data_IF_110543960578
#
_entry.id   IF_110543960578
#
_cell.length_a   1.000
_cell.length_b   1.000
_cell.length_c   1.000
_cell.angle_alpha   90.00
_cell.angle_beta   90.00
_cell.angle_gamma   90.00
#
_symmetry.space_group_name_H-M   'P 1'
#
loop_
_entity.id
_entity.type
_entity.pdbx_description
1 polymer ?
#
# COMPACT_ATOMS: atom_id res chain seq x y z
N UNK A 1 -21.29 1.25 0.01
CA UNK A 1 -19.99 0.89 -0.27
C UNK A 1 -19.35 2.05 0.42
N UNK A 2 -18.38 2.37 1.01
CA UNK A 2 -17.42 3.66 1.76
C UNK A 2 -16.63 3.89 0.33
N UNK A 3 -16.58 5.09 0.24
CA UNK A 3 -15.80 5.85 -0.36
C UNK A 3 -14.40 5.75 -0.13
N UNK A 4 -13.36 6.01 -1.30
CA UNK A 4 -11.72 6.51 -1.00
C UNK A 4 -11.59 7.09 0.34
N UNK A 5 -12.52 8.14 0.70
CA UNK A 5 -11.83 9.13 1.62
C UNK A 5 -12.82 8.54 3.14
N UNK A 6 -13.46 7.99 2.89
CA UNK A 6 -14.46 6.92 4.10
C UNK A 6 -12.85 5.97 4.64
N UNK A 7 -12.40 5.43 3.40
CA UNK A 7 -11.77 3.86 3.98
C UNK A 7 -10.69 5.02 4.59
N UNK A 8 -10.37 6.28 4.10
CA UNK A 8 -8.89 6.72 4.98
C UNK A 8 -9.20 7.19 5.98
N UNK A 9 -10.04 7.85 6.54
CA UNK A 9 -10.67 8.51 7.56
C UNK A 9 -10.79 6.84 8.76
N UNK A 10 -11.43 6.09 8.24
CA UNK A 10 -11.16 4.78 9.35
C UNK A 10 -10.26 4.16 9.92
N UNK A 11 -9.42 4.32 8.80
CA UNK A 11 -7.56 3.65 8.91
C UNK A 11 -6.95 4.81 9.63
N UNK A 12 -7.20 6.02 9.77
CA UNK A 12 -6.47 7.00 10.30
C UNK A 12 -7.15 7.18 11.26
N UNK A 13 -8.33 6.91 11.77
CA UNK A 13 -8.75 7.06 13.16
C UNK A 13 -8.38 5.48 14.46
N UNK A 14 -7.90 4.29 13.16
CA UNK A 14 -7.44 3.21 13.92
C UNK A 14 -6.03 3.36 13.97
N UNK A 15 -5.31 3.88 13.31
CA UNK A 15 -3.99 4.49 13.63
C UNK A 15 -3.66 5.35 14.88
N UNK A 16 -4.67 6.64 14.97
CA UNK A 16 -4.31 7.44 16.02
C UNK A 16 -4.96 6.39 17.44
N UNK A 17 -5.73 5.62 17.42
CA UNK A 17 -6.36 4.89 18.36
C UNK A 17 -4.83 3.88 18.99
N UNK A 18 -4.13 3.43 18.25
CA UNK A 18 -3.29 2.70 18.31
C UNK A 18 -1.44 3.40 18.54
N UNK A 19 -1.60 4.79 18.17
CA UNK A 19 -0.41 5.11 18.25
C UNK A 19 0.52 5.71 17.23
N UNK A 20 -0.32 5.27 15.96
CA UNK A 20 0.15 5.08 14.63
C UNK A 20 0.14 6.61 14.19
N UNK A 21 0.90 6.99 13.03
CA UNK A 21 0.78 8.23 12.37
C UNK A 21 0.21 8.20 10.93
N UNK A 22 -0.99 8.78 10.73
CA UNK A 22 -0.68 8.33 9.14
C UNK A 22 -0.84 9.46 8.22
N UNK A 23 0.15 9.45 7.40
CA UNK A 23 1.00 10.36 6.65
C UNK A 23 0.62 10.50 4.84
N UNK A 24 0.19 11.43 4.09
CA UNK A 24 0.07 11.27 2.90
C UNK A 24 -0.16 12.60 2.26
N UNK A 25 -0.43 14.03 2.67
CA UNK A 25 -0.06 14.79 1.69
C UNK A 25 1.41 15.77 2.23
N UNK A 26 1.97 16.47 1.36
CA UNK A 26 3.39 17.25 1.09
C UNK A 26 2.82 17.66 2.37
N UNK A 27 2.09 18.57 2.59
CA UNK A 27 2.04 19.62 3.62
C UNK A 27 2.28 19.06 4.96
N UNK A 28 1.57 17.54 5.34
CA UNK A 28 1.89 16.53 6.30
C UNK A 28 3.06 15.71 6.71
N UNK A 29 3.65 15.77 5.23
CA UNK A 29 4.86 15.04 5.13
C UNK A 29 6.12 16.38 5.84
N UNK A 30 5.85 17.60 5.24
CA UNK A 30 6.69 19.20 5.85
C UNK A 30 6.47 19.12 7.24
N UNK A 31 5.25 18.93 7.92
CA UNK A 31 4.85 19.14 9.29
C UNK A 31 5.84 18.57 10.12
N UNK A 32 5.93 17.14 9.92
CA UNK A 32 6.45 16.21 10.48
C UNK A 32 8.21 15.28 10.18
N UNK A 33 8.50 16.68 9.08
CA UNK A 33 10.16 16.65 8.71
C UNK A 33 10.02 15.29 7.87
N UNK A 34 9.24 14.47 7.12
CA UNK A 34 9.13 13.41 6.55
C UNK A 34 9.23 13.68 5.20
N UNK A 35 10.36 13.39 4.14
CA UNK A 35 10.67 13.48 2.69
C UNK A 35 9.58 13.04 2.14
N UNK A 36 8.64 13.99 1.37
CA UNK A 36 7.85 13.80 0.54
C UNK A 36 8.40 13.10 -0.75
N UNK A 37 9.45 13.15 -1.71
CA UNK A 37 9.71 12.53 -2.56
C UNK A 37 10.08 11.28 -1.83
N UNK A 38 9.94 10.24 -2.29
CA UNK A 38 10.63 8.94 -2.36
C UNK A 38 9.74 8.19 -0.85
N UNK A 39 8.83 9.05 -0.61
CA UNK A 39 8.27 8.26 0.44
C UNK A 39 6.81 8.37 -0.13
N UNK A 40 5.75 9.67 -0.31
CA UNK A 40 4.78 9.24 -0.93
C UNK A 40 4.98 9.39 -2.47
N UNK A 41 6.01 10.38 -2.75
CA UNK A 41 5.97 10.73 -4.11
C UNK A 41 6.86 9.39 -4.78
N UNK A 42 6.97 9.02 -5.66
CA UNK A 42 8.02 7.94 -6.18
C UNK A 42 7.98 7.96 -7.68
N UNK A 43 9.16 7.99 -7.98
CA UNK A 43 9.70 8.39 -9.59
C UNK A 43 9.83 7.08 -10.31
N UNK A 44 9.47 7.05 -11.20
CA UNK A 44 8.91 5.73 -12.01
C UNK A 44 10.48 5.15 -13.11
N UNK A 45 10.35 4.21 -13.14
CA UNK A 45 11.29 3.77 -14.19
C UNK A 45 11.42 4.26 -15.81
N UNK A 46 12.36 4.24 -16.02
CA UNK A 46 12.28 4.86 -17.12
C UNK A 46 11.73 4.25 -18.39
N UNK A 47 11.59 2.94 -18.54
CA UNK A 47 10.79 2.30 -19.06
C UNK A 47 9.12 2.69 -18.63
N UNK A 48 8.89 2.90 -17.70
CA UNK A 48 7.77 3.83 -17.27
C UNK A 48 7.77 5.03 -17.85
N UNK A 49 8.58 5.77 -17.62
CA UNK A 49 8.54 7.13 -18.18
C UNK A 49 8.38 7.37 -19.85
N UNK A 50 9.01 6.54 -20.42
CA UNK A 50 9.01 6.03 -22.09
C UNK A 50 7.48 5.80 -22.12
N UNK A 51 6.97 5.37 -21.54
CA UNK A 51 5.63 4.92 -21.69
C UNK A 51 4.70 6.15 -21.28
N UNK A 52 5.00 7.18 -21.19
CA UNK A 52 4.51 8.33 -20.13
C UNK A 52 4.00 8.31 -18.52
N UNK A 53 4.58 7.84 -18.05
CA UNK A 53 4.01 7.78 -16.54
C UNK A 53 5.19 8.41 -16.19
N UNK A 54 4.74 9.39 -15.46
CA UNK A 54 5.74 10.61 -14.48
C UNK A 54 6.03 10.40 -12.75
N UNK A 55 5.02 9.80 -12.27
CA UNK A 55 5.39 9.45 -10.84
C UNK A 55 4.53 8.60 -10.40
N UNK A 56 4.30 7.90 -9.29
CA UNK A 56 3.52 7.36 -8.49
C UNK A 56 3.40 8.11 -7.13
N UNK A 57 2.20 7.43 -6.57
CA UNK A 57 1.69 8.37 -5.37
C UNK A 57 1.31 7.58 -4.45
N UNK A 58 1.63 6.86 -3.45
CA UNK A 58 1.34 5.99 -2.34
C UNK A 58 0.18 6.67 -1.99
N UNK A 59 -0.74 5.60 -1.23
CA UNK A 59 -1.83 6.07 -0.68
C UNK A 59 -1.77 6.97 0.94
N UNK A 60 -0.52 6.15 1.61
CA UNK A 60 -0.19 7.12 2.71
C UNK A 60 1.43 6.20 3.09
N UNK A 61 1.62 7.15 4.37
CA UNK A 61 2.86 6.06 5.17
C UNK A 61 2.63 6.47 6.81
N UNK A 62 3.19 5.58 7.26
CA UNK A 62 3.07 5.71 8.74
C UNK A 62 4.58 5.51 9.30
N UNK A 63 4.63 6.68 9.37
CA UNK A 63 6.19 6.80 10.33
C UNK A 63 6.88 5.68 11.22
N UNK A 64 5.85 5.49 12.31
CA UNK A 64 6.32 4.22 13.47
C UNK A 64 6.81 3.26 12.95
N UNK A 65 5.85 2.62 11.54
CA UNK A 65 6.31 1.50 11.26
C UNK A 65 7.42 1.74 10.02
N UNK A 66 7.35 2.48 9.43
CA UNK A 66 8.32 2.78 8.49
C UNK A 66 8.00 2.35 7.11
N UNK A 67 6.12 2.31 7.03
CA UNK A 67 5.89 1.40 6.03
C UNK A 67 5.01 2.74 5.23
N UNK A 68 4.92 2.05 4.12
CA UNK A 68 4.03 2.72 3.18
C UNK A 68 2.70 2.08 3.00
N UNK A 69 1.81 2.64 2.66
CA UNK A 69 0.47 2.25 2.97
C UNK A 69 -0.41 2.32 1.49
N UNK A 70 -1.06 1.27 1.17
CA UNK A 70 -1.28 1.48 0.59
C UNK A 70 -2.97 0.85 0.21
N UNK A 71 -3.88 1.66 0.03
CA UNK A 71 -5.67 1.29 0.42
C UNK A 71 -6.27 0.66 -0.55
N UNK A 72 -6.98 -0.37 -0.60
CA UNK A 72 -7.63 -1.89 -1.64
C UNK A 72 -8.85 -1.68 -0.88
N UNK A 73 -10.02 -1.33 -1.39
CA UNK A 73 -11.26 -1.37 -1.17
C UNK A 73 -12.77 -1.14 -1.95
N UNK A 74 -13.86 -1.21 -1.53
CA UNK A 74 -14.99 -0.90 -2.32
C UNK A 74 -15.55 -2.49 -2.34
N UNK A 75 -17.28 -2.43 -2.89
CA UNK A 75 -17.88 -3.29 -3.11
C UNK A 75 -18.19 -3.55 -4.38
N UNK A 76 -17.22 -2.92 -5.04
CA UNK A 76 -17.43 -3.11 -6.92
C UNK A 76 -16.50 -4.07 -7.32
N UNK A 77 -16.67 -4.95 -8.17
CA UNK A 77 -15.66 -5.58 -9.13
C UNK A 77 -15.96 -4.91 -10.29
N UNK A 78 -14.41 -5.78 -10.76
CA UNK A 78 -14.71 -4.87 -12.86
C UNK A 78 -13.04 -4.37 -12.36
N UNK A 79 -13.33 -3.16 -12.97
CA UNK A 79 -12.07 -2.45 -13.54
C UNK A 79 -11.15 -2.63 -12.84
N UNK A 80 -11.24 -3.04 -11.24
CA UNK A 80 -9.65 -2.11 -10.34
C UNK A 80 -9.50 -4.22 -10.02
N UNK A 81 -9.59 -5.08 -11.07
CA UNK A 81 -8.76 -6.22 -11.51
C UNK A 81 -7.46 -5.98 -11.80
N UNK A 82 -7.65 -5.44 -12.89
CA UNK A 82 -6.44 -4.76 -13.66
C UNK A 82 -5.67 -3.72 -13.25
N UNK A 83 -5.97 -2.99 -12.46
CA UNK A 83 -4.97 -2.69 -11.18
C UNK A 83 -4.20 -3.59 -10.40
N UNK A 84 -5.26 -4.25 -9.59
CA UNK A 84 -4.31 -4.93 -8.71
C UNK A 84 -2.78 -5.95 -9.67
N UNK A 85 -3.17 -6.24 -10.86
CA UNK A 85 -2.13 -6.93 -11.44
C UNK A 85 -0.96 -6.04 -11.82
N UNK A 86 -1.40 -4.82 -12.14
CA UNK A 86 -0.43 -3.84 -12.19
C UNK A 86 0.55 -3.13 -10.99
N UNK A 87 -0.02 -3.40 -10.02
CA UNK A 87 0.62 -3.56 -8.36
C UNK A 87 1.88 -4.27 -8.43
N UNK A 88 1.20 -5.83 -8.89
CA UNK A 88 2.27 -6.55 -9.22
C UNK A 88 3.81 -6.49 -9.60
N UNK A 89 3.07 -5.61 -11.03
CA UNK A 89 4.74 -5.07 -11.94
C UNK A 89 5.30 -4.26 -11.40
N UNK A 90 4.84 -3.27 -10.89
CA UNK A 90 5.31 -2.11 -9.98
C UNK A 90 6.04 -2.89 -8.73
N UNK A 91 5.39 -3.65 -8.18
CA UNK A 91 6.46 -4.25 -6.64
C UNK A 91 7.61 -5.04 -7.46
N UNK A 92 7.17 -5.76 -8.85
CA UNK A 92 8.41 -6.27 -9.45
C UNK A 92 9.41 -5.77 -9.40
N UNK A 93 9.64 -4.36 -10.52
CA UNK A 93 9.97 -3.33 -10.90
C UNK A 93 10.42 -2.28 -9.88
N UNK A 94 10.13 -2.71 -8.45
CA UNK A 94 11.12 -1.79 -7.48
C UNK A 94 11.02 0.14 -7.22
N UNK A 95 9.33 0.10 -7.59
CA UNK A 95 8.76 1.31 -8.18
C UNK A 95 8.78 1.90 -6.48
N UNK A 96 8.77 1.05 -5.03
CA UNK A 96 8.91 1.16 -4.02
C UNK A 96 10.07 1.41 -3.35
N UNK A 97 10.79 1.00 -4.15
CA UNK A 97 12.64 0.98 -3.09
C UNK A 97 12.21 -0.27 -2.49
N UNK A 98 13.15 0.04 -1.64
CA UNK A 98 13.00 -1.13 -0.49
C UNK A 98 12.66 -1.49 0.76
N UNK A 99 11.39 -0.23 0.71
CA UNK A 99 10.70 -0.45 1.82
C UNK A 99 9.62 -1.12 1.86
N UNK A 100 9.04 -1.16 3.80
CA UNK A 100 8.05 -2.18 3.53
C UNK A 100 6.95 -1.21 3.14
N UNK A 101 5.66 -2.36 2.25
CA UNK A 101 4.88 -1.72 1.69
C UNK A 101 3.45 -2.93 2.29
N UNK A 102 2.27 -1.67 2.99
CA UNK A 102 1.44 -2.67 3.18
C UNK A 102 -0.06 -2.28 2.50
N UNK A 103 -0.35 -3.13 1.41
CA UNK A 103 -1.56 -3.23 1.29
C UNK A 103 -2.63 -3.68 2.11
N UNK A 104 -3.73 -2.71 2.46
CA UNK A 104 -4.88 -2.74 3.68
C UNK A 104 -6.09 -2.72 2.93
N UNK A 105 -6.31 -4.01 2.80
CA UNK A 105 -7.52 -4.29 2.04
C UNK A 105 -8.91 -4.29 2.88
N UNK A 106 -10.25 -3.57 2.48
CA UNK A 106 -11.29 -3.52 3.69
C UNK A 106 -12.62 -3.60 2.66
N UNK A 107 -13.47 -4.07 3.30
CA UNK A 107 -15.04 -4.95 2.28
C UNK A 107 -14.67 -6.11 1.15
N UNK A 108 -15.76 -6.00 0.48
CA UNK A 108 -15.38 -7.23 -0.60
C UNK A 108 -13.87 -7.75 -0.81
N UNK A 109 -13.03 -6.58 -0.84
CA UNK A 109 -11.47 -6.62 -1.47
C UNK A 109 -10.75 -7.67 -0.47
N UNK A 110 -11.05 -8.10 0.65
CA UNK A 110 -10.55 -8.95 2.04
C UNK A 110 -11.06 -10.13 1.52
N UNK A 111 -11.69 -10.61 0.54
CA UNK A 111 -12.39 -11.71 -0.07
C UNK A 111 -12.62 -11.86 -1.23
N UNK A 112 -12.26 -10.89 -2.23
CA UNK A 112 -12.39 -10.80 -3.36
C UNK A 112 -11.63 -12.01 -4.14
N UNK A 113 -11.57 -12.21 -5.35
CA UNK A 113 -10.52 -13.28 -6.26
C UNK A 113 -9.84 -12.98 -6.31
N UNK A 114 -9.50 -11.57 -6.30
CA UNK A 114 -8.57 -10.67 -7.43
C UNK A 114 -7.34 -10.61 -6.28
N UNK A 115 -7.84 -10.19 -5.14
CA UNK A 115 -6.93 -9.89 -4.44
C UNK A 115 -6.67 -11.00 -3.53
N UNK A 116 -7.13 -12.33 -3.78
CA UNK A 116 -6.52 -13.88 -3.38
C UNK A 116 -5.43 -14.06 -4.40
N UNK A 117 -5.84 -13.65 -5.57
CA UNK A 117 -5.03 -14.18 -6.76
C UNK A 117 -3.80 -13.33 -6.62
N UNK A 118 -4.01 -12.25 -6.69
CA UNK A 118 -2.92 -10.83 -5.70
C UNK A 118 -2.09 -11.65 -4.75
N UNK A 119 -2.32 -12.37 -3.69
CA UNK A 119 -1.64 -12.80 -2.82
C UNK A 119 -1.19 -13.79 -3.09
N UNK A 120 -1.41 -14.75 -3.55
CA UNK A 120 -1.02 -16.25 -3.89
C UNK A 120 0.64 -15.64 -4.74
N UNK A 121 0.12 -14.47 -6.06
CA UNK A 121 1.27 -14.36 -7.16
C UNK A 121 1.96 -13.69 -6.52
N UNK A 122 2.12 -12.95 -5.39
CA UNK A 122 2.88 -11.67 -4.45
C UNK A 122 4.16 -13.35 -3.67
N UNK A 123 3.27 -13.88 -3.20
CA UNK A 123 3.95 -14.87 -2.28
C UNK A 123 4.94 -16.17 -3.13
N UNK A 124 4.53 -16.23 -3.96
CA UNK A 124 5.61 -16.57 -5.57
C UNK A 124 6.50 -16.23 -5.72
N UNK A 125 6.04 -14.78 -6.04
CA UNK A 125 7.27 -13.78 -6.56
C UNK A 125 8.09 -13.79 -5.30
N UNK A 126 7.53 -13.85 -4.07
CA UNK A 126 8.83 -13.74 -2.70
C UNK A 126 9.61 -14.63 -2.77
N UNK A 127 9.11 -16.01 -2.64
CA UNK A 127 9.76 -17.29 -2.89
C UNK A 127 10.65 -16.93 -4.19
N UNK A 128 10.52 -17.02 -5.09
CA UNK A 128 11.38 -16.26 -6.43
C UNK A 128 12.56 -15.70 -6.00
N UNK A 129 12.52 -14.77 -4.86
CA UNK A 129 13.33 -13.42 -5.18
C UNK A 129 12.36 -12.18 -5.94
N UNK A 130 11.95 -11.93 -6.67
CA UNK A 130 11.16 -11.13 -7.64
C UNK A 130 10.59 -9.90 -6.88
N UNK A 131 10.40 -10.17 -5.64
CA UNK A 131 9.92 -8.81 -4.84
C UNK A 131 9.96 -9.12 -4.09
N UNK A 132 10.33 -8.19 -2.69
CA UNK A 132 11.16 -7.98 -1.41
C UNK A 132 9.55 -8.77 -0.05
N UNK A 133 10.06 -9.37 0.39
CA UNK A 133 9.77 -10.12 1.63
C UNK A 133 8.87 -8.88 2.70
N UNK A 134 9.41 -8.02 2.64
CA UNK A 134 8.40 -6.75 3.21
C UNK A 134 7.51 -5.90 2.78
N UNK A 135 6.73 -6.45 1.53
CA UNK A 135 5.53 -6.31 1.06
C UNK A 135 3.98 -7.53 1.62
N UNK A 136 3.42 -6.99 2.74
CA UNK A 136 2.20 -7.40 3.13
C UNK A 136 0.68 -7.11 2.77
N UNK A 137 -0.08 -8.31 2.41
CA UNK A 137 -1.46 -7.82 2.24
C UNK A 137 -2.37 -8.10 3.21
N UNK A 138 -2.91 -6.67 3.87
CA UNK A 138 -3.29 -7.22 5.43
C UNK A 138 -4.96 -6.42 5.48
N UNK A 139 -6.08 -7.90 5.48
CA UNK A 139 -7.59 -7.12 5.48
C UNK A 139 -7.38 -6.56 7.11
N UNK A 140 -8.30 -5.12 6.40
CA UNK A 140 -8.67 -4.21 7.43
C UNK A 140 -9.61 -4.30 8.74
N UNK A 141 -10.13 -6.03 8.94
CA UNK A 141 -10.84 -6.58 9.47
C UNK A 141 -10.00 -7.23 10.62
N UNK A 142 -8.85 -7.96 10.09
CA UNK A 142 -7.47 -8.18 10.97
C UNK A 142 -6.24 -7.72 11.65
N UNK A 143 -6.40 -5.81 11.28
CA UNK A 143 -5.44 -5.23 12.14
C UNK A 143 -5.85 -5.35 13.55
N UNK A 144 -4.70 -5.64 14.11
CA UNK A 144 -3.99 -4.91 15.50
C UNK A 144 -3.16 -3.95 15.76
N UNK A 145 -2.59 -3.66 16.79
CA UNK A 145 -1.36 -3.15 16.70
C UNK A 145 0.03 -4.36 16.54
N UNK A 146 -0.18 -5.19 17.09
CA UNK A 146 0.63 -6.04 17.51
C UNK A 146 1.15 -6.87 16.02
N UNK A 147 0.09 -6.94 15.30
CA UNK A 147 -0.01 -7.75 13.76
C UNK A 147 0.79 -6.20 12.81
N UNK A 148 0.67 -5.26 12.94
CA UNK A 148 1.40 -4.07 12.75
C UNK A 148 2.69 -4.38 12.93
N UNK A 149 2.88 -3.84 14.08
CA UNK A 149 4.31 -4.18 14.74
C UNK A 149 5.02 -5.49 13.88
N UNK A 150 4.76 -6.69 14.10
CA UNK A 150 4.56 -7.69 13.75
C UNK A 150 5.39 -7.90 12.62
N UNK A 151 4.45 -7.16 11.40
CA UNK A 151 4.91 -7.35 10.08
C UNK A 151 5.85 -6.07 9.31
N UNK A 152 5.84 -4.85 10.46
CA UNK A 152 6.94 -3.97 9.92
C UNK A 152 8.23 -4.40 10.19
N UNK A 153 8.41 -5.38 11.29
CA UNK A 153 9.73 -6.01 11.92
C UNK A 153 10.33 -6.84 11.12
#
# INVERSE_FOLDING_TARGET
>A
ARSGQQRELMLREFFNANGFTFVKTKKECEKLGIPYEGTIKHDVPEEYAECGFKYFLADGYCPELDAILELKGGDKSGTTEEKVFFDLEKLRDGCYGERTVLYITEGKKETDKCTKLFTKKLMKSQERGDIAENVHVLPFSMLTKELLVEVAN
#
